data_IF_057077521437
#
_entry.id   IF_057077521437
#
_cell.length_a   1.000
_cell.length_b   1.000
_cell.length_c   1.000
_cell.angle_alpha   90.00
_cell.angle_beta   90.00
_cell.angle_gamma   90.00
#
_symmetry.space_group_name_H-M   'P 1'
#
loop_
_entity.id
_entity.type
_entity.pdbx_description
1 polymer ?
#
# COMPACT_ATOMS: atom_id res chain seq x y z
N UNK A 1 6.73 -55.80 -34.71
CA UNK A 1 6.38 -55.81 -33.29
C UNK A 1 5.02 -54.96 -33.28
N UNK A 2 3.65 -55.94 -33.57
CA UNK A 2 2.36 -55.01 -33.44
C UNK A 2 1.63 -55.33 -32.05
N UNK A 3 1.42 -54.05 -31.85
CA UNK A 3 0.71 -54.01 -30.17
C UNK A 3 -0.73 -54.96 -30.70
N UNK A 4 -0.36 -56.11 -29.79
CA UNK A 4 -1.87 -57.19 -29.79
C UNK A 4 -3.22 -56.14 -28.84
N UNK A 5 -4.16 -56.25 -29.85
CA UNK A 5 -5.47 -55.75 -29.06
C UNK A 5 -5.76 -56.32 -28.14
N UNK A 6 -6.15 -55.30 -26.82
CA UNK A 6 -6.25 -55.57 -25.43
C UNK A 6 -7.85 -56.27 -25.02
N UNK A 7 -7.69 -57.31 -24.65
CA UNK A 7 -9.11 -58.02 -23.93
C UNK A 7 -9.74 -57.23 -23.49
N UNK A 8 -11.28 -57.22 -23.64
CA UNK A 8 -12.30 -56.09 -23.24
C UNK A 8 -12.02 -56.19 -21.30
N UNK A 9 -11.56 -57.10 -20.90
CA UNK A 9 -11.70 -56.97 -19.37
C UNK A 9 -10.63 -55.97 -19.10
N UNK A 10 -9.09 -56.09 -19.88
CA UNK A 10 -7.98 -55.61 -19.51
C UNK A 10 -8.01 -54.09 -19.22
N UNK A 11 -9.41 -53.59 -20.55
CA UNK A 11 -9.52 -52.36 -21.09
C UNK A 11 -10.66 -51.73 -19.72
N UNK A 12 -11.47 -52.79 -19.35
CA UNK A 12 -12.61 -52.42 -18.13
C UNK A 12 -11.80 -51.88 -17.21
N UNK A 13 -10.79 -53.23 -16.55
CA UNK A 13 -9.94 -52.66 -15.17
C UNK A 13 -9.18 -51.07 -15.60
N UNK A 14 -8.54 -51.01 -16.70
CA UNK A 14 -7.64 -49.98 -16.74
C UNK A 14 -8.47 -48.80 -16.66
N UNK A 15 -9.94 -48.53 -17.28
CA UNK A 15 -10.72 -47.48 -17.07
C UNK A 15 -10.99 -47.05 -16.20
N UNK A 16 -10.95 -48.59 -15.01
CA UNK A 16 -11.84 -48.37 -13.80
C UNK A 16 -10.33 -47.74 -12.37
N UNK A 17 -9.12 -48.09 -13.06
CA UNK A 17 -7.77 -47.57 -12.56
C UNK A 17 -7.89 -46.26 -12.96
N UNK A 18 -8.00 -45.77 -13.78
CA UNK A 18 -7.36 -44.44 -14.17
C UNK A 18 -9.07 -43.72 -13.81
N UNK A 19 -9.93 -43.78 -13.58
CA UNK A 19 -11.41 -42.95 -13.41
C UNK A 19 -11.53 -43.16 -11.89
N UNK A 20 -11.21 -43.96 -11.09
CA UNK A 20 -10.69 -43.60 -9.78
C UNK A 20 -8.87 -42.75 -9.37
N UNK A 21 -7.96 -43.21 -10.05
CA UNK A 21 -7.04 -41.96 -9.83
C UNK A 21 -7.28 -40.05 -10.53
N UNK A 22 -8.63 -40.20 -11.54
CA UNK A 22 -8.91 -38.98 -11.67
C UNK A 22 -9.98 -38.39 -10.72
N UNK A 23 -10.71 -39.25 -10.28
CA UNK A 23 -11.55 -38.70 -9.02
C UNK A 23 -10.80 -38.43 -7.82
N UNK A 24 -9.64 -39.26 -7.35
CA UNK A 24 -8.94 -38.74 -6.34
C UNK A 24 -7.79 -37.18 -6.71
N UNK A 25 -7.34 -37.23 -7.78
CA UNK A 25 -6.68 -36.10 -8.30
C UNK A 25 -7.66 -34.64 -8.58
N UNK A 26 -8.95 -34.79 -9.06
CA UNK A 26 -9.75 -33.95 -8.71
C UNK A 26 -10.59 -33.12 -7.04
N UNK A 27 -10.21 -34.46 -6.34
CA UNK A 27 -10.72 -34.18 -4.61
C UNK A 27 -9.42 -33.46 -4.59
N UNK A 28 -8.33 -33.88 -4.94
CA UNK A 28 -7.16 -33.03 -4.52
C UNK A 28 -7.10 -31.76 -4.63
N UNK A 29 -7.14 -31.75 -5.60
CA UNK A 29 -6.94 -30.25 -6.27
C UNK A 29 -8.06 -29.26 -6.09
N UNK A 30 -9.33 -29.57 -5.65
CA UNK A 30 -9.95 -28.71 -5.47
C UNK A 30 -9.81 -28.31 -3.71
N UNK A 31 -9.50 -29.29 -3.18
CA UNK A 31 -8.67 -28.91 -1.68
C UNK A 31 -7.80 -28.01 -1.16
N UNK A 32 -6.90 -27.87 -2.58
CA UNK A 32 -5.60 -27.17 -2.30
C UNK A 32 -6.36 -25.68 -2.80
N UNK A 33 -7.04 -25.68 -3.74
CA UNK A 33 -7.58 -24.43 -4.25
C UNK A 33 -8.43 -23.52 -3.41
N UNK A 34 -9.07 -24.61 -2.24
CA UNK A 34 -9.94 -23.61 -1.19
C UNK A 34 -9.12 -23.43 -0.08
N UNK A 35 -7.90 -24.14 -0.03
CA UNK A 35 -6.57 -23.73 1.09
C UNK A 35 -6.01 -21.97 0.30
N UNK A 36 -5.93 -22.19 -0.42
CA UNK A 36 -5.28 -21.36 -1.51
C UNK A 36 -6.00 -20.23 -1.41
N UNK A 37 -7.45 -20.01 -1.48
CA UNK A 37 -8.25 -18.83 -1.54
C UNK A 37 -8.44 -18.50 0.19
N UNK A 38 -8.48 -19.71 0.91
CA UNK A 38 -8.56 -19.27 2.34
C UNK A 38 -7.27 -18.95 3.04
N UNK A 39 -5.99 -18.98 2.55
CA UNK A 39 -4.66 -18.48 2.51
C UNK A 39 -4.56 -16.66 2.16
N UNK A 40 -4.90 -16.59 0.50
CA UNK A 40 -4.79 -15.37 0.73
C UNK A 40 -5.77 -14.46 0.99
N UNK A 41 -7.01 -15.06 1.12
CA UNK A 41 -7.88 -13.94 1.80
C UNK A 41 -7.32 -13.65 3.09
N UNK A 42 -6.93 -14.83 4.01
CA UNK A 42 -6.27 -14.59 5.44
C UNK A 42 -5.31 -13.70 5.32
N UNK A 43 -4.18 -13.71 4.61
CA UNK A 43 -2.61 -13.21 4.12
C UNK A 43 -3.61 -11.63 3.80
N UNK A 44 -4.15 -11.43 3.26
CA UNK A 44 -4.82 -9.96 2.75
C UNK A 44 -5.22 -8.97 3.71
N UNK A 45 -6.11 -10.03 5.00
CA UNK A 45 -6.37 -9.30 6.06
C UNK A 45 -5.45 -8.86 6.88
N UNK A 46 -4.84 -10.02 7.65
CA UNK A 46 -3.27 -9.47 8.35
C UNK A 46 -2.65 -8.09 7.68
N UNK A 47 -2.40 -8.06 6.42
CA UNK A 47 -1.89 -7.11 5.90
C UNK A 47 -2.43 -6.20 6.47
N UNK A 48 -3.82 -5.86 5.98
CA UNK A 48 -4.67 -4.63 5.93
C UNK A 48 -4.57 -4.22 7.32
N UNK A 49 -5.19 -4.88 8.08
CA UNK A 49 -5.01 -4.77 9.45
C UNK A 49 -3.74 -4.04 10.47
N UNK A 50 -2.46 -4.73 9.86
CA UNK A 50 -1.22 -4.19 10.17
C UNK A 50 -0.79 -2.88 9.67
N UNK A 51 -1.51 -2.43 8.59
CA UNK A 51 -1.37 -1.50 7.78
C UNK A 51 -1.96 -0.25 8.31
N UNK A 52 -3.11 -0.73 8.80
CA UNK A 52 -3.93 0.41 9.50
C UNK A 52 -3.92 0.72 10.73
N UNK A 53 -3.39 -0.49 12.00
CA UNK A 53 -2.89 -0.46 12.85
C UNK A 53 -1.42 0.76 12.67
N UNK A 54 -0.37 0.63 12.14
CA UNK A 54 0.38 1.05 11.71
C UNK A 54 -0.09 2.83 11.24
N UNK A 55 -0.95 3.19 10.68
CA UNK A 55 -1.73 4.49 9.88
C UNK A 55 -2.18 5.04 11.29
N UNK A 56 -2.63 4.84 12.21
CA UNK A 56 -3.31 4.78 13.61
C UNK A 56 -1.79 5.47 14.50
N UNK A 57 -0.51 4.62 14.35
CA UNK A 57 0.33 4.85 15.15
C UNK A 57 1.24 6.43 14.94
N UNK A 58 1.30 6.49 13.27
CA UNK A 58 1.97 7.39 12.44
C UNK A 58 1.91 8.59 13.21
N UNK A 59 2.05 9.28 14.27
CA UNK A 59 1.99 10.63 14.16
C UNK A 59 2.17 11.64 12.78
N UNK A 60 1.32 12.18 12.30
CA UNK A 60 1.43 13.39 11.39
C UNK A 60 2.36 14.11 11.83
N UNK A 61 3.90 14.27 11.17
CA UNK A 61 4.69 14.76 11.40
C UNK A 61 4.13 16.50 11.32
N UNK A 62 4.00 17.02 12.25
CA UNK A 62 3.77 18.71 12.39
C UNK A 62 4.89 19.32 11.64
N UNK A 63 4.84 19.29 9.91
CA UNK A 63 5.73 20.21 9.30
C UNK A 63 5.90 21.60 9.34
N UNK A 64 6.10 21.93 10.50
CA UNK A 64 5.76 23.73 10.30
C UNK A 64 6.62 24.36 9.59
N UNK A 65 6.10 25.23 8.65
CA UNK A 65 6.62 25.39 7.26
C UNK A 65 8.15 26.34 8.04
N UNK A 66 8.69 26.45 7.04
CA UNK A 66 10.29 26.87 7.06
C UNK A 66 10.40 28.07 7.64
N UNK A 67 9.61 29.27 7.26
CA UNK A 67 9.25 30.57 7.11
C UNK A 67 8.26 30.93 8.05
N UNK A 68 7.67 30.09 8.92
CA UNK A 68 6.00 30.29 9.29
C UNK A 68 6.61 31.13 10.28
N UNK A 69 7.62 31.33 11.14
CA UNK A 69 8.15 32.57 12.35
C UNK A 69 8.17 33.91 11.67
N UNK A 70 9.05 33.76 10.70
CA UNK A 70 8.74 35.25 10.34
C UNK A 70 7.52 35.56 9.22
N UNK A 71 6.93 34.79 8.42
CA UNK A 71 5.09 35.19 8.04
C UNK A 71 4.37 35.64 9.44
N UNK A 72 4.64 34.93 10.47
CA UNK A 72 4.00 35.40 11.85
C UNK A 72 4.12 36.86 12.18
N UNK A 73 5.51 36.90 12.06
CA UNK A 73 6.27 38.25 12.96
C UNK A 73 5.44 39.78 11.56
N UNK A 74 5.40 39.38 10.57
CA UNK A 74 5.23 40.56 9.39
C UNK A 74 3.59 40.64 9.39
N UNK A 75 2.86 39.83 9.95
CA UNK A 75 1.20 39.84 10.07
C UNK A 75 1.05 40.58 11.40
N UNK A 76 1.32 40.47 12.08
CA UNK A 76 2.02 40.93 13.70
C UNK A 76 2.19 42.59 13.34
N UNK A 77 2.82 42.91 12.65
CA UNK A 77 3.60 44.00 12.22
C UNK A 77 3.07 45.02 11.66
N UNK A 78 1.99 44.45 10.26
CA UNK A 78 1.28 45.00 9.91
C UNK A 78 -0.08 45.20 10.73
N UNK A 79 -0.74 44.62 11.38
CA UNK A 79 -1.17 44.73 12.52
C UNK A 79 -0.78 46.04 13.47
N UNK A 80 -0.17 46.21 13.87
CA UNK A 80 0.41 47.30 14.92
C UNK A 80 1.18 48.72 14.24
N UNK A 81 1.46 48.63 12.70
CA UNK A 81 1.82 49.88 11.98
C UNK A 81 1.17 50.08 11.07
N UNK A 82 -0.34 50.03 10.89
CA UNK A 82 -1.42 50.05 9.83
C UNK A 82 -1.46 51.29 9.10
N UNK A 83 -0.82 52.29 9.50
CA UNK A 83 -0.70 53.61 8.68
C UNK A 83 1.08 53.79 8.50
N UNK A 84 2.13 53.19 9.00
CA UNK A 84 3.37 52.80 9.25
C UNK A 84 3.96 51.66 8.39
N UNK A 85 3.46 51.15 7.47
CA UNK A 85 4.14 49.94 6.67
C UNK A 85 5.15 49.53 6.53
N UNK A 86 5.76 50.53 6.39
CA UNK A 86 7.15 50.82 5.89
C UNK A 86 7.82 50.34 6.86
N UNK A 87 7.94 50.32 7.92
CA UNK A 87 8.45 49.80 9.34
C UNK A 87 8.71 48.40 9.49
N UNK A 88 7.70 47.71 8.64
CA UNK A 88 7.70 46.08 8.16
C UNK A 88 8.76 45.53 7.43
N UNK A 89 9.49 46.62 6.75
CA UNK A 89 10.03 46.26 5.36
C UNK A 89 11.49 45.51 5.43
N UNK A 90 11.69 44.96 6.46
CA UNK A 90 13.54 44.45 7.04
C UNK A 90 12.84 42.70 7.96
N UNK A 91 11.61 42.59 7.75
CA UNK A 91 10.79 41.27 8.16
C UNK A 91 10.60 40.98 6.81
N UNK A 92 9.63 41.77 6.13
CA UNK A 92 9.51 41.55 4.86
C UNK A 92 10.90 40.96 3.71
N UNK A 93 11.80 41.45 3.78
CA UNK A 93 12.79 41.14 3.13
C UNK A 93 13.79 39.86 3.85
N UNK A 94 13.47 39.61 5.22
CA UNK A 94 14.29 38.35 5.32
C UNK A 94 13.13 37.10 5.26
N UNK A 95 11.88 37.13 5.43
CA UNK A 95 11.02 36.39 4.34
C UNK A 95 11.01 35.88 3.22
N UNK A 96 11.15 36.94 2.59
CA UNK A 96 11.85 36.67 0.94
C UNK A 96 12.97 35.92 0.78
N UNK A 97 14.19 36.10 1.30
CA UNK A 97 15.25 35.41 1.79
C UNK A 97 15.32 34.55 2.11
N UNK A 98 14.38 34.00 3.41
CA UNK A 98 13.77 32.65 3.78
C UNK A 98 13.31 31.97 2.76
N UNK A 99 12.27 32.37 2.15
CA UNK A 99 11.52 32.04 1.23
C UNK A 99 12.53 30.91 -0.30
N UNK A 100 13.50 31.99 -0.58
CA UNK A 100 14.51 31.98 -1.70
C UNK A 100 15.24 31.09 -1.30
N UNK A 101 15.91 30.72 -0.04
CA UNK A 101 16.58 29.64 0.28
C UNK A 101 15.76 28.55 0.52
N UNK A 102 15.15 28.28 1.20
CA UNK A 102 13.63 27.40 1.11
C UNK A 102 13.73 26.53 0.13
N UNK A 103 13.32 27.52 -1.23
CA UNK A 103 13.12 26.70 -2.39
C UNK A 103 14.07 25.94 -3.35
N UNK A 104 15.51 26.54 -2.67
CA UNK A 104 16.63 26.02 -3.29
C UNK A 104 17.12 24.66 -2.73
N UNK A 105 16.59 24.16 -1.80
CA UNK A 105 16.95 23.00 -0.76
C UNK A 105 16.08 21.72 -1.27
#
# INVERSE_FOLDING_TARGET
>A
MGLGRPEARELESLEAELSRRDTFCKEQQERIERKNVEMYKLSSQQFHEAASKMEGTIKPRRIEPVCSGLQAQILRCYRDHLQEVLLCSDLVKAYQHCVSAAHKG
#
